data_IF_872713491669
#
_entry.id   IF_872713491669
#
_cell.length_a   1.000
_cell.length_b   1.000
_cell.length_c   1.000
_cell.angle_alpha   90.00
_cell.angle_beta   90.00
_cell.angle_gamma   90.00
#
_symmetry.space_group_name_H-M   'P 1'
#
loop_
_entity.id
_entity.type
_entity.pdbx_description
1 polymer ?
#
# COMPACT_ATOMS: atom_id res chain seq x y z
N UNK A 1 -65.63 -2.35 0.86
CA UNK A 1 -64.44 -2.91 -0.37
C UNK A 1 -63.59 -2.06 -0.98
N UNK A 2 -63.99 -1.05 -1.72
CA UNK A 2 -62.89 -0.29 -2.81
C UNK A 2 -62.18 0.46 -2.15
N UNK A 3 -61.89 0.87 -0.56
CA UNK A 3 -60.68 1.15 0.38
C UNK A 3 -59.97 0.59 0.65
N UNK A 4 -60.44 -0.84 0.16
CA UNK A 4 -58.78 -2.00 1.18
C UNK A 4 -58.33 -1.77 -0.01
N UNK A 5 -59.08 -2.36 -1.46
CA UNK A 5 -58.19 -2.28 -2.57
C UNK A 5 -57.06 -1.38 -3.51
N UNK A 6 -57.06 0.30 -2.54
CA UNK A 6 -56.65 1.25 -3.00
C UNK A 6 -55.37 1.27 -1.65
N UNK A 7 -55.66 0.96 -0.64
CA UNK A 7 -54.65 0.89 0.31
C UNK A 7 -53.63 -0.16 -0.30
N UNK A 8 -53.92 -0.94 -0.23
CA UNK A 8 -52.85 -2.35 -1.36
C UNK A 8 -52.44 -1.85 -2.04
N UNK A 9 -52.61 -1.01 -2.94
CA UNK A 9 -51.77 -1.13 -4.07
C UNK A 9 -50.51 0.06 -4.12
N UNK A 10 -51.56 0.96 -3.09
CA UNK A 10 -50.36 2.24 -2.41
C UNK A 10 -49.11 1.33 -1.82
N UNK A 11 -49.25 0.00 -0.47
CA UNK A 11 -48.42 -0.38 -0.22
C UNK A 11 -47.84 -1.52 -0.92
N UNK A 12 -48.00 -2.04 -1.60
CA UNK A 12 -47.38 -3.26 -3.06
C UNK A 12 -46.58 -2.15 -4.24
N UNK A 13 -47.00 -0.28 -3.83
CA UNK A 13 -46.06 0.47 -5.15
C UNK A 13 -44.89 0.48 -4.16
N UNK A 14 -45.03 0.86 -2.89
CA UNK A 14 -44.09 1.00 -1.77
C UNK A 14 -42.79 -0.07 -1.74
N UNK A 15 -43.47 -0.99 -1.51
CA UNK A 15 -42.69 -2.46 -1.32
C UNK A 15 -41.58 -2.53 -2.73
N UNK A 16 -42.15 -2.32 -3.75
CA UNK A 16 -41.86 -2.25 -5.39
C UNK A 16 -40.51 -1.49 -5.42
N UNK A 17 -40.80 0.03 -4.63
CA UNK A 17 -39.64 0.98 -5.08
C UNK A 17 -38.47 0.65 -3.74
N UNK A 18 -39.18 0.50 -2.75
CA UNK A 18 -37.85 -0.07 -1.68
C UNK A 18 -37.57 -1.44 -1.87
N UNK A 19 -37.62 -2.49 -3.28
CA UNK A 19 -37.21 -3.38 -3.95
C UNK A 19 -35.88 -2.40 -4.90
N UNK A 20 -36.39 -1.91 -5.52
CA UNK A 20 -35.59 -1.44 -6.21
C UNK A 20 -34.17 -0.30 -5.85
N UNK A 21 -34.85 -0.02 -5.10
CA UNK A 21 -33.56 0.92 -4.43
C UNK A 21 -32.20 0.42 -3.53
N UNK A 22 -33.06 -0.83 -2.85
CA UNK A 22 -32.41 -2.02 -2.16
C UNK A 22 -31.28 -2.66 -3.80
N UNK A 23 -32.47 -2.96 -4.45
CA UNK A 23 -31.44 -3.91 -5.51
C UNK A 23 -30.36 -2.52 -6.35
N UNK A 24 -30.81 -1.48 -6.43
CA UNK A 24 -29.43 -0.12 -7.05
C UNK A 24 -28.49 -0.17 -5.90
N UNK A 25 -28.80 0.01 -4.27
CA UNK A 25 -27.62 -0.03 -3.32
C UNK A 25 -26.79 -1.15 -3.46
N UNK A 26 -27.26 -2.68 -3.43
CA UNK A 26 -26.32 -3.72 -3.68
C UNK A 26 -25.72 -3.59 -5.00
N UNK A 27 -26.08 -3.38 -5.81
CA UNK A 27 -25.40 -3.09 -7.75
C UNK A 27 -24.44 -2.04 -7.53
N UNK A 28 -24.24 -0.90 -6.84
CA UNK A 28 -23.43 -0.15 -5.91
C UNK A 28 -22.09 -0.37 -5.06
N UNK A 29 -22.97 -1.22 -3.97
CA UNK A 29 -21.70 -2.05 -2.80
C UNK A 29 -21.04 -2.77 -4.17
N UNK A 30 -21.54 -3.64 -5.08
CA UNK A 30 -20.54 -4.80 -5.85
C UNK A 30 -19.62 -4.05 -6.69
N UNK A 31 -19.99 -3.12 -7.14
CA UNK A 31 -18.96 -2.18 -8.12
C UNK A 31 -18.01 -1.60 -7.53
N UNK A 32 -18.22 -1.33 -6.23
CA UNK A 32 -17.15 -0.39 -5.03
C UNK A 32 -16.32 -1.72 -4.60
N UNK A 33 -16.82 -2.89 -4.58
CA UNK A 33 -15.88 -3.78 -4.00
C UNK A 33 -14.84 -4.55 -5.15
N UNK A 34 -15.97 -4.67 -5.98
CA UNK A 34 -15.06 -4.93 -7.42
C UNK A 34 -13.77 -3.75 -7.74
N UNK A 35 -14.37 -2.60 -8.06
CA UNK A 35 -12.81 -2.03 -8.27
C UNK A 35 -12.09 -1.90 -6.99
N UNK A 36 -11.89 -2.22 -5.63
CA UNK A 36 -11.34 -2.51 -4.58
C UNK A 36 -10.79 -3.65 -4.75
N UNK A 37 -11.16 -4.36 -5.63
CA UNK A 37 -10.39 -5.94 -5.52
C UNK A 37 -9.80 -6.09 -7.18
N UNK A 38 -10.13 -5.28 -8.06
CA UNK A 38 -9.23 -5.42 -9.34
C UNK A 38 -8.16 -4.85 -9.08
N UNK A 39 -7.03 -5.80 -8.84
CA UNK A 39 -5.54 -5.67 -9.36
C UNK A 39 -5.68 -5.63 -10.78
N UNK A 40 -5.51 -4.72 -11.32
CA UNK A 40 -5.08 -4.28 -12.68
C UNK A 40 -3.93 -5.25 -12.95
N UNK A 41 -4.15 -5.80 -13.95
CA UNK A 41 -3.02 -6.76 -14.77
C UNK A 41 -2.01 -6.01 -15.31
N UNK A 42 -1.70 -4.57 -14.54
CA UNK A 42 -0.23 -3.87 -14.49
C UNK A 42 0.22 -3.48 -13.27
N UNK A 43 -0.40 -3.86 -12.09
CA UNK A 43 -0.31 -3.55 -10.85
C UNK A 43 1.13 -4.65 -10.34
N UNK A 44 2.22 -4.10 -10.02
CA UNK A 44 3.41 -5.33 -9.84
C UNK A 44 2.74 -5.98 -8.66
N UNK A 45 2.48 -5.46 -7.69
CA UNK A 45 1.71 -6.39 -6.50
C UNK A 45 0.62 -7.22 -6.49
N UNK A 46 0.37 -8.23 -6.05
CA UNK A 46 -0.56 -8.97 -5.29
C UNK A 46 -0.40 -9.17 -3.99
N UNK A 47 -1.38 -8.86 -2.99
CA UNK A 47 -1.72 -9.25 -1.55
C UNK A 47 -2.87 -9.19 -1.35
N UNK A 48 -3.34 -10.18 -0.24
CA UNK A 48 -4.34 -10.40 1.05
C UNK A 48 -4.87 -9.99 1.67
N UNK A 49 -5.67 -9.01 2.26
CA UNK A 49 -6.39 -8.37 3.10
C UNK A 49 -6.91 -9.86 4.43
N UNK A 50 -7.00 -10.79 3.83
CA UNK A 50 -7.96 -11.83 4.51
C UNK A 50 -7.31 -11.82 5.65
N UNK A 51 -8.42 -11.97 6.88
CA UNK A 51 -7.86 -11.81 8.63
C UNK A 51 -6.45 -10.78 8.86
N UNK A 52 -6.70 -9.70 7.63
CA UNK A 52 -5.83 -8.49 8.34
C UNK A 52 -6.72 -7.19 8.52
N UNK A 53 -7.32 -6.40 9.52
CA UNK A 53 -7.88 -5.54 9.45
C UNK A 53 -7.38 -4.37 8.79
N UNK A 54 -7.16 -4.01 7.43
CA UNK A 54 -6.65 -3.06 6.95
C UNK A 54 -7.35 -2.81 5.88
N UNK A 55 -6.98 -1.26 5.12
CA UNK A 55 -7.59 -0.38 4.00
C UNK A 55 -6.38 -0.42 3.53
N UNK A 56 -6.40 -0.36 2.42
CA UNK A 56 -5.08 -0.49 1.28
C UNK A 56 -5.41 1.23 0.92
N UNK A 57 -4.50 2.45 0.56
CA UNK A 57 -4.26 3.43 -0.22
C UNK A 57 -3.39 2.82 -1.50
N UNK A 58 -3.16 2.82 -2.80
CA UNK A 58 -2.39 2.83 -3.72
C UNK A 58 -2.06 4.40 -4.35
N UNK A 59 -0.91 4.76 -4.21
CA UNK A 59 -0.44 6.24 -4.83
C UNK A 59 0.79 6.12 -5.89
N UNK A 60 0.33 6.81 -7.01
CA UNK A 60 1.55 6.60 -8.58
C UNK A 60 2.12 8.03 -8.25
N UNK A 61 3.43 7.74 -7.56
CA UNK A 61 3.78 9.60 -7.63
C UNK A 61 5.38 9.65 -8.37
N UNK A 62 5.86 10.78 -8.80
CA UNK A 62 7.38 10.59 -9.30
C UNK A 62 8.21 10.02 -8.30
N UNK A 63 9.19 9.42 -8.88
CA UNK A 63 10.34 9.49 -8.05
C UNK A 63 11.20 10.88 -8.20
N UNK A 64 11.20 10.71 -6.53
CA UNK A 64 11.79 11.96 -5.73
C UNK A 64 12.65 11.98 -4.88
N UNK A 65 13.86 10.69 -5.30
CA UNK A 65 15.29 10.79 -4.13
C UNK A 65 15.74 11.67 -4.85
N UNK A 66 16.83 12.13 -3.55
CA UNK A 66 17.71 13.59 -4.05
C UNK A 66 19.19 12.71 -3.99
N UNK A 67 19.87 13.42 -4.84
CA UNK A 67 21.27 12.56 -4.50
C UNK A 67 22.00 12.88 -3.30
N UNK A 68 21.50 14.33 -2.47
CA UNK A 68 22.33 14.45 -1.03
C UNK A 68 21.35 13.94 -0.16
N UNK A 69 20.20 13.18 -0.05
CA UNK A 69 19.69 12.25 0.10
C UNK A 69 19.79 10.89 0.19
N UNK A 70 20.30 10.43 -0.79
CA UNK A 70 20.99 9.33 -1.01
C UNK A 70 22.36 9.15 -0.65
N UNK A 71 23.50 9.95 -0.68
CA UNK A 71 24.41 10.55 0.11
C UNK A 71 24.77 10.51 1.41
N UNK A 72 23.32 11.02 2.00
CA UNK A 72 22.95 10.94 3.49
C UNK A 72 22.68 9.30 4.15
N UNK A 73 22.21 8.38 3.40
CA UNK A 73 22.17 7.16 3.51
C UNK A 73 23.39 6.63 3.27
N UNK A 74 24.04 6.55 2.66
CA UNK A 74 25.42 5.91 1.79
C UNK A 74 26.18 6.33 3.14
N UNK A 75 26.27 7.58 3.60
CA UNK A 75 27.21 8.06 5.22
C UNK A 75 26.76 7.27 6.14
N UNK A 76 25.60 7.07 6.66
CA UNK A 76 25.27 6.53 7.75
C UNK A 76 25.05 5.04 7.64
N UNK A 77 25.69 4.14 6.70
CA UNK A 77 25.71 2.56 6.39
C UNK A 77 27.28 2.91 6.10
N UNK A 78 27.98 3.97 5.87
CA UNK A 78 29.45 3.51 6.03
C UNK A 78 30.06 3.24 4.98
N UNK A 79 28.74 3.22 3.66
CA UNK A 79 29.27 2.63 2.00
C UNK A 79 30.42 3.90 1.54
N UNK A 80 30.41 3.80 0.24
CA UNK A 80 31.38 4.78 -0.36
C UNK A 80 31.20 4.69 -1.78
N UNK A 81 30.95 5.43 -3.00
CA UNK A 81 30.83 5.52 -4.09
C UNK A 81 31.55 6.53 -4.58
N UNK A 82 32.13 6.65 -6.04
CA UNK A 82 32.80 7.14 -7.04
C UNK A 82 31.83 8.67 -6.85
N UNK A 83 32.25 9.87 -7.16
CA UNK A 83 31.76 11.68 -7.21
C UNK A 83 30.94 10.63 -8.47
N UNK A 84 29.76 12.14 -8.25
CA UNK A 84 28.59 11.79 -9.53
C UNK A 84 27.57 10.51 -9.22
N UNK A 85 28.16 9.64 -8.64
CA UNK A 85 27.26 8.32 -8.54
C UNK A 85 26.15 8.04 -8.62
N UNK A 86 25.59 9.06 -7.45
CA UNK A 86 24.06 9.27 -7.32
C UNK A 86 23.15 9.66 -8.46
N UNK A 87 24.12 11.10 -8.82
CA UNK A 87 23.76 11.74 -9.99
C UNK A 87 23.55 10.83 -11.43
N UNK A 88 24.03 10.42 -11.64
CA UNK A 88 24.25 8.98 -13.01
C UNK A 88 22.89 7.75 -12.32
N UNK A 89 22.74 7.45 -11.42
CA UNK A 89 21.55 6.63 -10.69
C UNK A 89 20.27 7.53 -10.96
N UNK A 90 19.90 8.24 -10.55
CA UNK A 90 18.82 9.52 -10.55
C UNK A 90 18.30 9.69 -12.11
N UNK A 91 19.47 9.75 -13.17
CA UNK A 91 19.14 10.20 -14.02
C UNK A 91 18.45 9.02 -14.91
N UNK A 92 18.83 7.57 -14.31
CA UNK A 92 18.49 6.52 -15.11
C UNK A 92 16.35 6.41 -14.87
N UNK A 93 16.46 7.04 -13.60
CA UNK A 93 14.92 7.04 -13.08
C UNK A 93 14.53 8.83 -13.38
N UNK A 94 15.05 9.36 -14.17
CA UNK A 94 14.29 10.66 -14.68
C UNK A 94 13.10 10.14 -15.25
N UNK A 95 11.90 10.86 -14.97
CA UNK A 95 10.69 10.74 -15.47
C UNK A 95 10.07 9.16 -15.30
N UNK A 96 10.32 8.70 -14.34
CA UNK A 96 10.18 7.51 -13.71
C UNK A 96 8.92 7.72 -12.59
N UNK A 97 7.79 6.94 -12.18
CA UNK A 97 6.62 6.81 -10.77
C UNK A 97 7.14 5.83 -10.29
N UNK A 98 6.92 5.74 -8.86
CA UNK A 98 7.02 4.90 -7.87
C UNK A 98 5.63 4.81 -7.81
N UNK A 99 5.23 3.54 -6.96
CA UNK A 99 4.23 3.22 -6.35
C UNK A 99 4.16 2.90 -5.12
N UNK A 100 3.29 3.65 -4.60
CA UNK A 100 3.18 3.64 -2.90
C UNK A 100 1.73 2.94 -2.29
N UNK A 101 2.46 2.01 -1.98
CA UNK A 101 0.92 1.72 -1.26
C UNK A 101 1.07 1.55 0.63
N UNK A 102 0.31 2.00 1.23
CA UNK A 102 0.09 1.99 2.36
C UNK A 102 -1.22 1.95 2.96
N UNK A 103 -1.13 0.49 3.85
CA UNK A 103 -1.83 -0.09 4.51
C UNK A 103 -2.22 0.29 5.78
N UNK A 104 -3.41 0.87 5.69
CA UNK A 104 -4.25 1.26 7.28
C UNK A 104 -4.73 0.86 7.91
N UNK A 105 -3.95 0.31 9.43
CA UNK A 105 -4.60 -0.99 10.00
C UNK A 105 -5.81 -0.27 11.25
N UNK A 106 -6.96 -1.12 10.94
CA UNK A 106 -7.76 -0.97 11.86
C UNK A 106 -8.46 -2.22 13.08
N UNK A 107 -8.20 -1.07 14.07
CA UNK A 107 -8.19 -1.59 15.29
C UNK A 107 -7.53 -1.18 16.53
N UNK A 108 -7.60 -1.55 17.74
CA UNK A 108 -6.88 -0.68 19.15
C UNK A 108 -5.64 -1.29 18.55
N UNK A 109 -4.56 -0.42 18.22
CA UNK A 109 -3.16 -0.87 18.07
C UNK A 109 -2.28 0.41 17.73
N UNK A 110 -1.09 0.24 18.62
CA UNK A 110 -0.03 1.51 18.11
C UNK A 110 0.81 0.97 16.69
N UNK A 111 1.16 1.97 15.84
CA UNK A 111 1.42 2.08 14.32
C UNK A 111 -0.08 1.77 12.97
N UNK A 112 -0.42 3.14 13.14
CA UNK A 112 -1.66 2.84 12.21
C UNK A 112 -1.46 2.74 10.36
N UNK A 113 -0.14 2.69 10.40
CA UNK A 113 -0.05 2.25 8.92
C UNK A 113 1.27 1.99 8.46
N UNK A 114 1.12 0.67 7.19
CA UNK A 114 2.51 0.67 6.59
C UNK A 114 2.37 0.92 5.44
N UNK A 115 3.58 0.91 5.43
CA UNK A 115 3.95 1.60 3.39
C UNK A 115 5.02 0.92 2.98
N UNK A 116 4.69 0.49 1.59
CA UNK A 116 5.45 -0.11 0.93
C UNK A 116 5.73 0.74 -0.51
N UNK A 117 7.11 1.10 -1.11
CA UNK A 117 7.10 1.70 -2.03
C UNK A 117 8.14 1.05 -3.49
N UNK A 118 6.92 0.55 -4.63
CA UNK A 118 7.66 -0.33 -5.08
C UNK A 118 8.12 0.68 -6.43
N UNK A 119 10.06 0.37 -6.73
CA UNK A 119 10.38 1.01 -8.14
C UNK A 119 10.36 0.00 -8.88
N UNK A 120 10.24 0.41 -10.41
CA UNK A 120 11.12 -0.17 -11.33
C UNK A 120 12.44 -0.76 -11.48
N UNK A 121 13.06 -2.49 -11.84
CA UNK A 121 14.01 -2.46 -11.94
C UNK A 121 14.52 -1.53 -12.63
N UNK A 122 14.79 -0.44 -12.97
CA UNK A 122 15.37 0.21 -14.30
C UNK A 122 17.12 0.30 -14.40
N UNK A 123 17.91 -0.42 -13.09
CA UNK A 123 19.57 -0.59 -12.98
C UNK A 123 19.53 -1.93 -13.11
N UNK A 124 18.47 -2.95 -13.27
CA UNK A 124 18.52 -4.34 -13.42
C UNK A 124 19.75 -5.22 -12.79
N UNK A 125 19.25 -4.42 -11.57
CA UNK A 125 19.78 -5.06 -9.89
C UNK A 125 19.58 -6.74 -10.26
N UNK A 126 20.69 -7.46 -9.73
CA UNK A 126 20.24 -8.91 -10.51
C UNK A 126 20.65 -9.40 -8.74
N UNK A 127 21.18 -8.46 -7.94
CA UNK A 127 21.02 -9.04 -6.36
C UNK A 127 20.60 -8.43 -5.21
N UNK A 128 20.20 -8.66 -3.89
CA UNK A 128 19.51 -8.01 -3.26
C UNK A 128 20.82 -7.02 -2.64
N UNK A 129 22.08 -7.42 -2.75
CA UNK A 129 23.53 -6.73 -2.62
C UNK A 129 23.65 -5.48 -2.72
N UNK A 130 23.43 -5.70 -4.40
CA UNK A 130 22.90 -4.30 -5.20
C UNK A 130 22.29 -3.32 -5.22
N UNK A 131 21.30 -3.88 -5.14
CA UNK A 131 20.16 -2.69 -4.78
C UNK A 131 20.02 -2.10 -3.04
N UNK A 132 20.27 -2.79 -1.98
CA UNK A 132 20.86 -2.48 -1.12
C UNK A 132 22.24 -1.53 -1.15
N UNK A 133 23.06 -1.39 -1.32
CA UNK A 133 24.31 -0.43 -2.23
C UNK A 133 24.09 0.38 -2.28
N UNK A 134 22.53 0.48 -3.32
CA UNK A 134 22.27 1.77 -3.44
C UNK A 134 20.86 2.96 -2.81
N UNK A 135 20.20 1.87 -2.29
CA UNK A 135 19.11 2.48 -1.33
C UNK A 135 18.61 1.62 0.22
N UNK A 136 19.72 0.88 0.69
CA UNK A 136 19.59 0.67 1.82
C UNK A 136 19.79 1.94 3.23
N UNK A 137 19.18 1.72 4.28
CA UNK A 137 18.85 3.09 5.65
C UNK A 137 19.88 2.32 6.88
N UNK A 138 20.52 2.87 7.43
CA UNK A 138 21.36 2.21 8.63
C UNK A 138 20.84 2.56 9.51
N UNK A 139 20.05 3.36 10.02
CA UNK A 139 18.97 4.42 10.73
C UNK A 139 18.24 3.56 11.36
N UNK A 140 17.99 3.50 12.41
CA UNK A 140 16.34 2.89 12.89
C UNK A 140 15.09 3.59 12.54
N UNK A 141 14.09 3.04 12.25
CA UNK A 141 12.61 3.25 12.02
C UNK A 141 12.48 3.71 10.70
N UNK A 142 12.80 3.66 9.70
CA UNK A 142 12.75 3.97 8.25
C UNK A 142 12.32 2.40 7.18
N UNK A 143 13.08 3.08 5.70
CA UNK A 143 12.53 2.47 4.63
C UNK A 143 13.83 1.62 4.06
N UNK A 144 13.43 0.40 3.71
CA UNK A 144 14.74 -0.73 3.83
C UNK A 144 14.47 -1.18 2.45
N UNK A 145 15.64 -1.55 1.52
CA UNK A 145 15.05 -2.62 0.53
C UNK A 145 14.82 -4.32 0.97
N UNK A 146 13.98 -4.69 0.96
CA UNK A 146 13.25 -6.01 1.01
C UNK A 146 13.26 -7.31 0.15
N UNK A 147 12.50 -6.98 -0.64
CA UNK A 147 12.38 -8.14 -1.74
C UNK A 147 12.95 -7.01 -3.38
N UNK A 148 12.71 -8.21 -4.37
CA UNK A 148 13.51 -7.86 -5.69
C UNK A 148 12.87 -8.71 -6.83
N UNK A 149 12.73 -8.18 -8.32
CA UNK A 149 12.84 -9.29 -9.30
C UNK A 149 13.32 -8.72 -10.54
N UNK A 150 12.87 -9.27 -11.97
CA UNK A 150 14.18 -8.39 -12.67
C UNK A 150 13.11 -6.87 -13.26
N UNK A 151 12.17 -7.42 -12.71
CA UNK A 151 11.11 -5.55 -13.14
C UNK A 151 10.95 -5.14 -12.18
N UNK A 152 10.89 -5.05 -10.94
CA UNK A 152 10.41 -4.51 -9.70
C UNK A 152 11.23 -4.57 -8.36
N UNK A 153 11.08 -3.29 -7.52
CA UNK A 153 11.85 -3.31 -6.10
C UNK A 153 11.29 -3.08 -5.22
N UNK A 154 11.21 -3.71 -3.74
CA UNK A 154 10.13 -3.46 -2.83
C UNK A 154 11.58 -2.49 -1.80
N UNK A 155 10.65 -1.34 -1.25
CA UNK A 155 11.48 -0.55 -0.11
C UNK A 155 10.32 -0.75 1.26
N UNK A 156 10.39 -1.26 2.13
CA UNK A 156 9.57 -1.76 3.22
C UNK A 156 9.48 -0.48 4.15
N UNK A 157 8.83 0.31 4.67
CA UNK A 157 9.00 1.67 5.64
C UNK A 157 8.32 0.40 6.91
N UNK A 158 8.54 1.34 8.09
CA UNK A 158 8.10 0.59 9.56
C UNK A 158 7.06 0.96 9.76
N UNK A 159 6.59 0.57 11.07
CA UNK A 159 5.19 1.07 11.02
C UNK A 159 5.31 2.13 11.80
N UNK A 160 4.49 3.10 11.11
CA UNK A 160 4.61 4.70 11.90
C UNK A 160 3.12 4.70 12.71
N UNK A 161 3.54 5.28 13.84
CA UNK A 161 2.31 5.83 15.16
C UNK A 161 2.41 7.76 14.71
N UNK A 162 1.03 7.51 13.79
CA UNK A 162 0.95 9.26 14.32
C UNK A 162 0.03 9.71 15.50
N UNK A 163 0.18 8.31 16.71
CA UNK A 163 -0.36 9.09 17.76
C UNK A 163 0.46 7.90 18.89
N UNK A 164 1.61 8.40 19.01
CA UNK A 164 2.41 7.45 19.66
C UNK A 164 1.83 7.54 21.38
N UNK A 165 1.30 7.05 21.88
CA UNK A 165 0.34 6.77 23.04
C UNK A 165 0.48 5.42 24.16
N UNK A 166 1.31 5.81 25.34
CA UNK A 166 2.23 4.56 26.22
C UNK A 166 0.98 4.01 26.82
N UNK A 167 0.57 4.58 27.18
CA UNK A 167 -1.07 4.16 28.06
C UNK A 167 -1.87 3.23 27.29
N UNK A 168 -2.33 2.96 26.43
CA UNK A 168 -2.50 1.84 25.49
C UNK A 168 -2.04 0.64 24.69
N UNK A 169 -1.69 -0.37 25.58
CA UNK A 169 -1.53 -1.34 25.16
C UNK A 169 -2.02 -2.32 24.46
N UNK A 170 -2.20 -1.73 23.21
CA UNK A 170 -2.66 -3.01 22.11
C UNK A 170 -2.46 -3.97 22.33
N UNK A 171 -3.45 -5.25 21.86
CA UNK A 171 -3.34 -6.88 22.03
C UNK A 171 -2.96 -7.42 21.14
N UNK A 172 -2.41 -6.54 19.57
CA UNK A 172 -2.54 -6.50 17.90
C UNK A 172 -1.29 -5.58 18.06
N UNK A 173 -0.31 -5.63 17.58
CA UNK A 173 0.86 -4.87 17.40
C UNK A 173 0.94 -4.45 15.74
N UNK A 174 1.42 -3.62 14.96
CA UNK A 174 1.26 -3.11 13.60
C UNK A 174 2.63 -4.35 13.33
N UNK A 175 3.62 -4.53 14.08
CA UNK A 175 4.32 -5.57 13.49
C UNK A 175 3.82 -6.97 12.86
N UNK A 176 2.76 -7.70 13.48
CA UNK A 176 1.99 -8.96 13.62
C UNK A 176 1.07 -8.57 12.45
N UNK A 177 0.61 -7.30 12.79
CA UNK A 177 -0.33 -7.07 11.19
C UNK A 177 0.15 -7.20 9.59
N UNK A 178 1.47 -6.45 9.85
CA UNK A 178 2.24 -6.41 8.60
C UNK A 178 3.14 -7.98 7.91
N UNK A 179 3.68 -8.32 9.32
CA UNK A 179 4.03 -10.11 9.29
C UNK A 179 3.18 -10.83 8.54
N UNK A 180 1.45 -10.33 8.67
CA UNK A 180 0.22 -11.29 8.26
C UNK A 180 0.52 -10.74 6.50
N UNK A 181 0.21 -9.49 6.50
CA UNK A 181 0.25 -9.05 4.81
C UNK A 181 1.83 -9.18 4.30
N UNK A 182 2.42 -9.42 4.40
CA UNK A 182 3.95 -9.60 4.01
C UNK A 182 3.59 -10.99 3.62
N UNK A 183 3.44 -11.84 4.00
CA UNK A 183 2.92 -13.41 3.45
C UNK A 183 2.36 -13.60 2.42
N UNK A 184 1.25 -12.57 2.24
CA UNK A 184 0.63 -12.67 0.81
C UNK A 184 1.00 -11.67 0.06
N UNK A 185 1.69 -11.22 0.18
CA UNK A 185 2.85 -10.20 -0.85
C UNK A 185 3.69 -11.07 -1.89
N UNK A 186 3.04 -11.23 -3.25
CA UNK A 186 3.83 -11.53 -4.35
C UNK A 186 4.13 -10.21 -5.28
N UNK A 187 4.77 -10.78 -6.46
CA UNK A 187 4.86 -9.89 -7.42
C UNK A 187 4.42 -10.43 -8.65
N UNK A 188 3.75 -9.31 -9.75
CA UNK A 188 2.87 -9.84 -10.29
C UNK A 188 3.83 -10.04 -11.95
#
# INVERSE_FOLDING_TARGET
>A
MQIQNASLKNDVAKLQQEKADLDTNLQTTENKLQEATSVSSTDPLFYSLDGVPATVKKEIVPFDYTAEGLKSLESDCGSTHPENYFENLLSTFQGTNKIVYQFDFTGDGQGNHYKLTVLPNKMNYKTMGEFKNDFDMCSAGGEYPTRMNSKWLIIEGDCVDDNYNFITKSKVDCTELKNKLIQTLEFN
#
